data_IF_834137160587
#
_entry.id   IF_834137160587
#
_cell.length_a   1.000
_cell.length_b   1.000
_cell.length_c   1.000
_cell.angle_alpha   90.00
_cell.angle_beta   90.00
_cell.angle_gamma   90.00
#
_symmetry.space_group_name_H-M   'P 1'
#
loop_
_entity.id
_entity.type
_entity.pdbx_description
1 polymer ?
#
# COMPACT_ATOMS: atom_id res chain seq x y z
N UNK A 1 -8.55 -16.04 11.02
CA UNK A 1 -7.34 -15.16 11.57
C UNK A 1 -7.13 -13.49 11.71
N UNK A 2 -6.47 -13.24 12.74
CA UNK A 2 -5.76 -12.09 12.75
C UNK A 2 -5.38 -11.20 11.67
N UNK A 3 -5.89 -10.05 11.22
CA UNK A 3 -5.04 -9.39 10.12
C UNK A 3 -3.76 -8.56 10.64
N UNK A 4 -2.86 -8.86 9.68
CA UNK A 4 -1.98 -7.93 9.97
C UNK A 4 -1.75 -6.57 9.20
N UNK A 5 -1.08 -5.77 9.72
CA UNK A 5 -0.91 -4.39 9.58
C UNK A 5 0.17 -3.94 9.44
N UNK A 6 0.66 -3.05 8.41
CA UNK A 6 2.16 -2.44 8.63
C UNK A 6 2.19 -1.21 9.08
N UNK A 7 3.07 -1.01 10.18
CA UNK A 7 2.96 -0.09 11.34
C UNK A 7 4.20 0.98 11.09
N UNK A 8 3.98 2.42 11.55
CA UNK A 8 5.29 3.38 11.40
C UNK A 8 5.49 3.20 13.41
N UNK A 9 6.73 3.14 13.59
CA UNK A 9 6.91 3.32 15.05
C UNK A 9 7.07 4.82 15.37
N UNK A 10 7.15 5.16 16.51
CA UNK A 10 7.32 6.45 16.98
C UNK A 10 8.49 7.37 17.00
N UNK A 11 9.34 6.24 16.16
CA UNK A 11 10.65 7.06 15.57
C UNK A 11 10.39 7.71 13.91
N UNK A 12 9.10 7.04 13.56
CA UNK A 12 8.74 7.26 11.63
C UNK A 12 9.31 6.03 11.35
N UNK A 13 9.69 5.12 12.08
CA UNK A 13 10.40 3.79 11.12
C UNK A 13 8.91 2.65 10.51
N UNK A 14 9.12 2.39 9.60
CA UNK A 14 7.83 1.26 8.64
C UNK A 14 8.59 -0.23 9.38
N UNK A 15 7.91 -0.79 10.08
CA UNK A 15 7.66 -2.31 9.98
C UNK A 15 6.85 -2.98 9.18
N UNK A 16 7.17 -3.88 8.11
CA UNK A 16 6.19 -4.14 7.49
C UNK A 16 6.36 -5.78 8.33
N UNK A 17 5.34 -6.40 8.12
CA UNK A 17 4.93 -7.95 8.48
C UNK A 17 5.63 -8.58 7.96
N UNK A 18 6.00 -10.34 8.25
CA UNK A 18 6.51 -11.27 7.57
C UNK A 18 5.40 -11.72 6.58
N UNK A 19 4.72 -12.04 7.55
CA UNK A 19 3.26 -12.95 6.85
C UNK A 19 2.64 -12.00 5.85
N UNK A 20 2.09 -11.55 4.44
CA UNK A 20 1.64 -10.63 3.37
C UNK A 20 0.31 -11.10 3.38
N UNK A 21 -0.08 -12.29 3.48
CA UNK A 21 -1.24 -12.81 3.19
C UNK A 21 -2.42 -12.51 3.63
N UNK A 22 -1.98 -11.96 5.23
CA UNK A 22 -3.14 -11.72 6.18
C UNK A 22 -2.68 -9.96 6.22
N UNK A 23 -2.14 -9.30 5.33
CA UNK A 23 -2.10 -8.34 5.80
C UNK A 23 -3.22 -7.17 4.80
N UNK A 24 -3.55 -6.84 5.41
CA UNK A 24 -5.40 -5.55 5.14
C UNK A 24 -4.93 -4.46 6.26
N UNK A 25 -5.23 -3.37 5.43
CA UNK A 25 -5.09 -2.24 5.55
C UNK A 25 -6.26 -1.45 5.44
N UNK A 26 -6.36 -1.07 6.79
CA UNK A 26 -7.82 0.05 6.35
C UNK A 26 -7.98 1.55 5.90
N UNK A 27 -8.52 2.15 5.15
CA UNK A 27 -8.56 3.69 4.56
C UNK A 27 -7.54 4.30 6.22
N UNK A 28 -8.05 4.31 7.11
CA UNK A 28 -7.15 5.13 8.33
C UNK A 28 -5.99 4.86 8.49
N UNK A 29 -5.53 3.43 8.32
CA UNK A 29 -4.32 3.07 9.06
C UNK A 29 -3.80 3.39 7.38
N UNK A 30 -3.92 3.40 6.62
CA UNK A 30 -3.09 4.35 5.07
C UNK A 30 -2.61 5.31 5.09
N UNK A 31 -3.29 6.53 5.63
CA UNK A 31 -3.91 7.61 5.37
C UNK A 31 -2.12 7.88 6.53
N UNK A 32 -2.54 7.38 7.71
CA UNK A 32 -1.89 7.52 9.29
C UNK A 32 0.03 6.71 8.64
N UNK A 33 -0.03 5.53 7.82
CA UNK A 33 1.05 5.21 7.59
C UNK A 33 1.91 5.99 6.29
N UNK A 34 0.92 6.55 5.93
CA UNK A 34 1.76 7.02 4.09
C UNK A 34 1.77 8.78 4.54
N UNK A 35 1.37 8.88 5.52
CA UNK A 35 0.95 10.74 5.56
C UNK A 35 0.54 11.23 4.45
N UNK A 36 -0.69 11.08 4.20
CA UNK A 36 -1.23 11.64 3.34
C UNK A 36 -3.25 11.71 3.78
N UNK A 37 -3.67 12.85 3.07
CA UNK A 37 -4.93 12.78 3.33
C UNK A 37 -6.13 11.62 2.68
N UNK A 38 -7.14 11.87 3.06
CA UNK A 38 -8.10 10.83 3.10
C UNK A 38 -8.66 10.47 1.45
N UNK A 39 -8.98 12.08 1.06
CA UNK A 39 -9.32 12.36 -0.18
C UNK A 39 -8.10 12.20 -1.46
N UNK A 40 -6.77 12.42 -0.96
CA UNK A 40 -5.61 12.44 -1.87
C UNK A 40 -5.76 10.82 -2.46
N UNK A 41 -6.10 9.83 -1.21
CA UNK A 41 -6.03 8.51 -0.91
C UNK A 41 -6.63 8.02 -1.87
N UNK A 42 -7.70 8.25 -2.07
CA UNK A 42 -9.28 7.72 -2.85
C UNK A 42 -9.07 8.11 -4.12
N UNK A 43 -8.54 9.68 -4.24
CA UNK A 43 -8.11 9.68 -6.20
C UNK A 43 -7.45 8.84 -6.29
N UNK A 44 -6.25 7.97 -5.75
CA UNK A 44 -5.14 7.29 -6.21
C UNK A 44 -6.31 5.90 -5.87
N UNK A 45 -6.71 5.59 -5.35
CA UNK A 45 -7.62 4.14 -5.62
C UNK A 45 -8.30 4.14 -6.64
N UNK A 46 -9.22 5.51 -6.72
CA UNK A 46 -9.93 5.50 -8.14
C UNK A 46 -9.11 5.30 -9.48
N UNK A 47 -8.07 5.74 -9.64
CA UNK A 47 -7.07 5.85 -10.47
C UNK A 47 -6.70 4.37 -11.01
N UNK A 48 -6.18 3.55 -9.58
CA UNK A 48 -5.85 2.45 -9.82
C UNK A 48 -7.25 1.14 -10.12
N UNK A 49 -8.13 1.19 -9.72
CA UNK A 49 -9.55 0.77 -10.18
C UNK A 49 -9.64 1.10 -11.56
N UNK A 50 -9.49 1.95 -12.25
CA UNK A 50 -9.62 2.36 -13.87
C UNK A 50 -8.95 2.14 -14.75
N UNK A 51 -7.68 1.45 -13.85
CA UNK A 51 -6.64 1.09 -14.97
C UNK A 51 -6.83 -0.54 -14.96
N UNK A 52 -7.79 -1.36 -13.98
CA UNK A 52 -7.89 -2.18 -14.41
C UNK A 52 -6.59 -3.42 -13.48
N UNK A 53 -5.41 -3.23 -13.07
CA UNK A 53 -4.37 -3.40 -12.89
C UNK A 53 -4.58 -4.61 -11.86
N UNK A 54 -5.63 -4.60 -10.92
CA UNK A 54 -6.00 -5.23 -9.81
C UNK A 54 -7.28 -5.58 -9.49
N UNK A 55 -7.83 -6.85 -9.58
CA UNK A 55 -9.47 -7.04 -9.39
C UNK A 55 -9.80 -6.39 -8.04
N UNK A 56 -10.59 -6.16 -7.65
CA UNK A 56 -11.46 -5.85 -6.45
C UNK A 56 -11.79 -6.85 -5.46
N UNK A 57 -11.86 -8.12 -6.16
CA UNK A 57 -11.99 -9.03 -5.16
C UNK A 57 -10.97 -9.68 -4.21
N UNK A 58 -9.92 -9.23 -5.01
CA UNK A 58 -8.79 -10.22 -4.42
C UNK A 58 -7.85 -8.83 -3.86
N UNK A 59 -8.48 -7.94 -3.81
CA UNK A 59 -7.38 -6.21 -3.05
C UNK A 59 -8.06 -5.80 -1.94
N UNK A 60 -9.64 -6.18 -2.27
CA UNK A 60 -10.43 -4.88 -1.19
C UNK A 60 -11.40 -6.07 -0.57
N UNK A 61 -11.70 -5.92 0.80
CA UNK A 61 -12.64 -6.75 1.44
C UNK A 61 -13.14 -5.56 2.00
N UNK A 62 -14.28 -6.19 2.80
CA UNK A 62 -14.99 -5.01 3.61
C UNK A 62 -15.20 -6.08 4.80
N UNK A 63 -15.01 -5.77 5.62
CA UNK A 63 -15.05 -6.12 7.40
C UNK A 63 -16.29 -5.06 8.36
N UNK A 64 -17.07 -5.64 8.87
CA UNK A 64 -17.50 -5.16 9.95
C UNK A 64 -16.38 -5.19 11.29
N UNK A 65 -16.64 -3.84 12.06
CA UNK A 65 -15.93 -3.34 12.98
C UNK A 65 -16.91 -3.23 13.95
N UNK A 66 -18.21 -3.37 14.07
CA UNK A 66 -19.28 -2.75 15.07
C UNK A 66 -20.23 -3.26 14.51
N UNK A 67 -21.36 -3.95 15.18
CA UNK A 67 -22.90 -3.85 14.84
C UNK A 67 -22.90 -3.08 14.09
N UNK A 68 -23.23 -3.12 12.55
CA UNK A 68 -23.30 -2.21 11.74
C UNK A 68 -22.21 -0.88 10.99
N UNK A 69 -21.64 -1.26 11.88
CA UNK A 69 -20.24 -0.63 11.18
C UNK A 69 -19.14 -1.64 10.28
N UNK A 70 -19.12 -0.90 9.40
CA UNK A 70 -18.34 -1.48 8.40
C UNK A 70 -17.17 -1.13 7.88
N UNK A 71 -16.03 -1.44 7.53
CA UNK A 71 -14.65 -0.86 7.06
C UNK A 71 -14.23 -1.21 5.99
N UNK A 72 -13.33 -0.03 5.08
CA UNK A 72 -12.99 -1.39 3.62
C UNK A 72 -11.38 -1.41 4.08
N UNK A 73 -11.26 -2.81 3.84
CA UNK A 73 -10.08 -2.79 4.11
C UNK A 73 -9.04 -3.19 2.47
N UNK A 74 -7.70 -2.90 2.53
CA UNK A 74 -7.29 -3.09 1.14
C UNK A 74 -5.75 -3.74 1.34
N UNK A 75 -5.92 -4.84 0.59
CA UNK A 75 -4.73 -5.95 0.73
C UNK A 75 -3.27 -5.38 -0.10
N UNK A 76 -2.26 -6.35 0.25
CA UNK A 76 -1.03 -6.14 0.19
C UNK A 76 -0.75 -5.52 -0.93
N UNK A 77 -1.19 -6.20 -2.40
CA UNK A 77 -0.89 -5.46 -3.53
C UNK A 77 -1.69 -4.10 -4.06
N UNK A 78 -2.69 -3.66 -3.30
CA UNK A 78 -3.42 -2.66 -3.55
C UNK A 78 -2.24 -1.43 -2.29
N UNK A 79 -2.08 -1.95 -1.24
CA UNK A 79 -1.16 -1.16 -0.80
C UNK A 79 0.25 -0.66 -1.36
N UNK A 80 0.95 -1.65 -1.97
CA UNK A 80 1.67 -1.45 -2.39
C UNK A 80 1.75 -0.11 -3.93
N UNK A 81 0.59 -0.49 -4.75
CA UNK A 81 0.09 -0.03 -6.07
C UNK A 81 -0.37 1.36 -5.79
N UNK A 82 -0.54 1.46 -4.33
CA UNK A 82 -0.97 3.25 -3.54
C UNK A 82 0.66 3.56 -3.21
N UNK A 83 1.16 3.23 -2.80
CA UNK A 83 2.42 3.70 -2.35
C UNK A 83 3.45 3.83 -3.44
N UNK A 84 3.36 3.11 -4.92
CA UNK A 84 4.31 3.57 -5.90
C UNK A 84 3.70 4.37 -6.51
N UNK A 85 2.18 4.86 -6.58
CA UNK A 85 1.32 6.34 -6.83
C UNK A 85 1.79 7.52 -5.94
N UNK A 86 1.90 7.02 -5.04
CA UNK A 86 2.20 8.73 -4.10
C UNK A 86 3.40 8.99 -4.09
N UNK A 87 3.28 10.56 -3.59
CA UNK A 87 4.84 10.78 -3.73
C UNK A 87 5.04 12.04 -2.53
N UNK A 88 4.47 10.97 -0.77
CA UNK A 88 4.65 11.60 0.56
C UNK A 88 5.54 10.61 0.89
N UNK A 89 6.32 11.09 2.24
CA UNK A 89 7.56 10.60 2.92
C UNK A 89 6.64 9.00 2.93
N UNK A 90 6.23 8.73 3.87
CA UNK A 90 5.21 7.58 3.80
C UNK A 90 5.93 6.31 2.85
N UNK A 91 5.02 6.91 1.65
CA UNK A 91 5.37 6.07 0.38
C UNK A 91 6.55 6.21 0.17
N UNK A 92 7.75 6.92 -0.07
CA UNK A 92 8.98 6.63 -0.11
C UNK A 92 9.68 5.91 0.59
N UNK A 93 9.29 5.85 2.07
CA UNK A 93 9.82 4.48 2.95
C UNK A 93 9.66 3.64 2.58
N UNK A 94 8.03 3.06 2.12
CA UNK A 94 7.79 2.22 1.72
C UNK A 94 8.41 2.10 0.77
N UNK A 95 8.32 2.34 -0.14
CA UNK A 95 9.33 1.94 -1.63
C UNK A 95 10.61 1.72 -0.96
N UNK A 96 11.31 2.44 0.05
CA UNK A 96 12.79 1.91 0.25
C UNK A 96 12.87 0.75 0.89
N UNK A 97 11.80 0.48 1.47
CA UNK A 97 11.41 -1.00 2.46
C UNK A 97 11.55 -1.97 1.28
N UNK A 98 10.46 -2.14 0.90
CA UNK A 98 10.18 -3.09 -0.27
C UNK A 98 11.46 -3.54 -1.46
N UNK A 99 11.98 -1.77 -1.39
CA UNK A 99 13.03 -2.32 -2.96
C UNK A 99 14.39 -2.76 -1.85
N UNK A 100 14.31 -2.66 -0.24
CA UNK A 100 15.74 -3.41 0.25
C UNK A 100 15.54 -5.38 0.77
N UNK A 101 14.41 -5.30 0.49
CA UNK A 101 13.63 -6.69 1.04
C UNK A 101 13.49 -7.28 -0.37
N UNK A 102 13.66 -6.80 -1.48
CA UNK A 102 13.81 -7.05 -3.23
C UNK A 102 15.21 -7.36 -3.12
N UNK A 103 16.34 -6.55 -3.19
CA UNK A 103 17.28 -6.37 -3.41
C UNK A 103 18.23 -7.25 -1.98
N UNK A 104 17.49 -7.75 -0.65
CA UNK A 104 18.40 -8.60 0.34
C UNK A 104 17.90 -9.86 -0.60
N UNK A 105 16.88 -10.20 -1.57
CA UNK A 105 17.09 -11.12 -1.74
C UNK A 105 17.08 -11.81 -2.85
N UNK A 106 18.36 -10.87 -3.73
CA UNK A 106 19.20 -11.34 -4.58
C UNK A 106 19.88 -12.48 -4.85
N UNK A 107 19.56 -12.99 -3.90
CA UNK A 107 19.51 -15.17 -4.48
C UNK A 107 18.83 -15.26 -5.64
N UNK A 108 17.45 -15.05 -5.46
CA UNK A 108 16.18 -15.88 -6.65
C UNK A 108 15.31 -14.88 -6.87
N UNK A 109 15.08 -13.53 -6.87
CA UNK A 109 13.70 -12.94 -7.65
C UNK A 109 13.99 -11.75 -8.68
N UNK A 110 13.49 -11.92 -9.54
CA UNK A 110 13.29 -11.28 -10.47
C UNK A 110 11.87 -10.45 -10.89
N UNK A 111 11.90 -9.68 -10.07
CA UNK A 111 10.06 -9.06 -10.60
C UNK A 111 9.83 -7.48 -11.42
N UNK A 112 9.45 -8.31 -12.66
CA UNK A 112 9.29 -7.00 -13.14
C UNK A 112 7.93 -5.81 -12.79
N UNK A 113 8.12 -4.72 -12.63
CA UNK A 113 7.19 -4.14 -11.72
C UNK A 113 7.19 -2.75 -13.10
N UNK A 114 6.05 -2.85 -13.89
CA UNK A 114 6.21 -1.82 -14.85
C UNK A 114 5.29 -1.06 -14.26
N UNK A 115 6.58 0.53 -13.78
CA UNK A 115 5.42 1.76 -13.78
C UNK A 115 5.77 2.39 -14.35
N UNK A 116 4.27 2.87 -15.08
CA UNK A 116 4.09 3.94 -16.23
C UNK A 116 4.16 5.73 -15.01
N UNK A 117 5.28 6.28 -14.61
CA UNK A 117 5.14 7.49 -15.00
C UNK A 117 5.10 8.49 -15.78
N UNK A 118 4.27 9.27 -15.94
CA UNK A 118 4.23 10.49 -16.90
C UNK A 118 5.66 11.00 -16.44
N UNK A 119 6.77 11.34 -17.16
CA UNK A 119 7.77 12.14 -16.69
C UNK A 119 7.35 13.65 -17.47
N UNK A 120 7.06 14.07 -15.98
CA UNK A 120 7.05 15.55 -15.98
C UNK A 120 8.74 16.50 -15.94
N UNK A 121 9.14 16.44 -17.17
CA UNK A 121 10.38 17.17 -17.34
C UNK A 121 9.87 18.38 -16.58
N UNK A 122 11.08 18.34 -15.43
CA UNK A 122 11.14 20.27 -14.80
C UNK A 122 12.42 20.51 -15.56
N UNK A 123 11.74 21.94 -16.63
CA UNK A 123 13.44 22.54 -17.21
C UNK A 123 13.58 23.40 -16.41
#
# INVERSE_FOLDING_TARGET
>A
MKRTVITVDGNGILSIPSNLENLWMSEGELVNMLHVTAPKLNSVIQVIYKEGMLSMSEVQQRQETSKGIWQTLYGFPMVVAICFRLTSNGAMQLRNAIFKRLYGAKEKAAIVLQLYGETNAIS
#
